data_IF_008653719354
#
_entry.id   IF_008653719354
#
_cell.length_a   1.000
_cell.length_b   1.000
_cell.length_c   1.000
_cell.angle_alpha   90.00
_cell.angle_beta   90.00
_cell.angle_gamma   90.00
#
_symmetry.space_group_name_H-M   'P 1'
#
loop_
_entity.id
_entity.type
_entity.pdbx_description
1 polymer ?
#
# COMPACT_ATOMS: atom_id res chain seq x y z
N UNK A 1 -0.03 -4.32 9.33
CA UNK A 1 -0.06 -3.73 8.17
C UNK A 1 0.45 -2.01 8.41
N UNK A 2 0.57 -1.64 7.78
CA UNK A 2 0.68 0.01 7.83
C UNK A 2 0.20 0.99 9.15
N UNK A 3 -0.46 0.71 9.68
CA UNK A 3 -1.79 1.56 10.19
C UNK A 3 -2.42 2.78 9.46
N UNK A 4 -2.47 2.17 7.94
CA UNK A 4 -3.14 3.01 7.14
C UNK A 4 -4.69 1.84 6.52
N UNK A 5 -5.72 2.66 5.58
CA UNK A 5 -6.51 1.74 5.11
C UNK A 5 -6.03 1.08 3.52
N UNK A 6 -6.60 -0.15 4.25
CA UNK A 6 -6.01 -1.06 3.28
C UNK A 6 -6.34 -0.67 1.78
N UNK A 7 -7.85 -0.18 1.38
CA UNK A 7 -8.43 0.45 0.08
C UNK A 7 -7.02 1.73 -0.32
N UNK A 8 -6.86 2.37 0.33
CA UNK A 8 -6.33 3.65 -0.15
C UNK A 8 -4.58 3.19 -0.28
N UNK A 9 -4.26 2.08 0.85
CA UNK A 9 -3.00 1.41 0.28
C UNK A 9 -2.53 1.16 -0.81
N UNK A 10 -4.01 0.23 -1.20
CA UNK A 10 -4.04 -0.34 -2.71
C UNK A 10 -3.83 0.77 -3.86
N UNK A 11 -4.56 1.54 -3.39
CA UNK A 11 -4.63 3.09 -4.88
C UNK A 11 -3.12 3.47 -4.69
N UNK A 12 -2.44 3.47 -3.59
CA UNK A 12 -1.17 4.51 -3.72
C UNK A 12 -0.31 3.58 -4.53
N UNK A 13 -0.32 1.48 -4.35
CA UNK A 13 0.37 0.86 -4.81
C UNK A 13 0.15 0.61 -6.28
N UNK A 14 -1.34 0.87 -7.22
CA UNK A 14 -1.22 1.01 -8.46
C UNK A 14 0.15 1.77 -9.20
N UNK A 15 0.42 2.75 -8.64
CA UNK A 15 1.35 3.64 -9.35
C UNK A 15 2.53 2.93 -8.92
N UNK A 16 2.98 2.03 -8.42
CA UNK A 16 4.12 1.64 -7.97
C UNK A 16 4.66 0.42 -8.75
N UNK A 17 5.67 0.37 -9.46
CA UNK A 17 6.15 -0.64 -10.67
C UNK A 17 7.20 -1.48 -9.70
N UNK A 18 6.97 -2.15 -10.69
CA UNK A 18 8.25 -3.56 -10.12
C UNK A 18 9.91 -3.30 -9.41
N UNK A 19 10.16 -2.19 -10.21
CA UNK A 19 11.48 -1.40 -9.82
C UNK A 19 11.07 -0.61 -8.25
N UNK A 20 9.81 -0.05 -8.23
CA UNK A 20 9.76 0.10 -6.95
C UNK A 20 9.06 -0.59 -5.60
N UNK A 21 9.76 -2.25 -5.95
CA UNK A 21 9.16 -3.56 -5.22
C UNK A 21 8.03 -3.53 -5.07
N UNK A 22 7.00 -3.05 -5.94
CA UNK A 22 5.34 -3.47 -5.87
C UNK A 22 5.67 -4.85 -7.12
N UNK A 23 5.50 -6.10 -6.40
CA UNK A 23 5.58 -7.19 -7.24
C UNK A 23 3.71 -7.54 -7.23
N UNK A 24 3.29 -8.18 -8.43
CA UNK A 24 1.77 -9.08 -8.83
C UNK A 24 1.64 -10.14 -8.91
N UNK A 25 1.00 -11.26 -7.79
CA UNK A 25 1.13 -12.37 -7.57
C UNK A 25 -0.02 -13.06 -8.30
N UNK A 26 0.25 -13.49 -9.55
CA UNK A 26 -0.96 -13.85 -10.02
C UNK A 26 -1.26 -15.13 -9.60
N UNK A 27 -2.58 -16.09 -9.22
CA UNK A 27 -2.92 -17.61 -8.84
C UNK A 27 -3.08 -17.53 -10.61
N UNK A 28 -3.66 -19.71 -10.59
CA UNK A 28 -4.18 -20.12 -11.71
C UNK A 28 -5.42 -19.76 -12.22
N UNK A 29 -5.84 -18.89 -11.36
CA UNK A 29 -7.44 -18.32 -11.72
C UNK A 29 -7.49 -16.74 -11.96
N UNK A 30 -6.72 -16.47 -12.19
CA UNK A 30 -6.08 -14.38 -12.63
C UNK A 30 -6.42 -13.79 -11.72
N UNK A 31 -6.62 -14.61 -10.40
CA UNK A 31 -7.07 -13.31 -9.01
C UNK A 31 -5.71 -12.94 -8.53
N UNK A 32 -5.25 -11.40 -9.04
CA UNK A 32 -3.73 -11.44 -8.22
C UNK A 32 -3.36 -10.66 -7.41
N UNK A 33 -2.16 -10.66 -6.23
CA UNK A 33 -2.23 -10.13 -5.19
C UNK A 33 -1.29 -9.52 -5.30
N UNK A 34 -1.33 -8.09 -4.60
CA UNK A 34 -0.19 -6.84 -4.79
C UNK A 34 0.97 -7.61 -3.86
N UNK A 35 1.97 -8.27 -3.68
CA UNK A 35 3.19 -8.12 -2.53
C UNK A 35 4.16 -7.17 -2.71
N UNK A 36 4.89 -7.08 -1.68
CA UNK A 36 5.71 -5.89 -1.55
C UNK A 36 7.50 -6.55 -0.80
N UNK A 37 8.17 -6.36 -1.92
CA UNK A 37 9.71 -6.48 -1.27
C UNK A 37 9.82 -5.26 0.18
N UNK A 38 10.73 -6.00 0.68
CA UNK A 38 11.17 -5.17 1.93
C UNK A 38 11.00 -3.59 1.49
N UNK A 39 12.14 -3.17 0.29
CA UNK A 39 12.52 -2.46 -0.04
C UNK A 39 11.10 -1.53 -0.91
N UNK A 40 10.11 -2.33 -1.40
CA UNK A 40 8.91 -1.70 -1.71
C UNK A 40 8.15 -1.26 -0.83
N UNK A 41 8.10 -1.86 0.82
CA UNK A 41 7.14 -1.06 1.91
C UNK A 41 8.32 0.37 2.45
N UNK A 42 9.52 0.63 2.30
CA UNK A 42 10.10 1.66 2.28
C UNK A 42 9.84 2.55 1.65
N UNK A 43 9.23 2.30 0.18
CA UNK A 43 8.57 3.38 -0.99
C UNK A 43 7.26 3.45 -0.80
N UNK A 44 6.45 2.82 -0.08
CA UNK A 44 5.11 2.96 0.14
C UNK A 44 5.22 3.43 0.99
N UNK A 45 6.01 3.80 2.28
CA UNK A 45 6.26 4.71 3.01
C UNK A 45 6.36 6.07 2.88
N UNK A 46 7.05 6.55 1.80
CA UNK A 46 7.67 7.66 1.34
C UNK A 46 6.62 8.15 0.55
N UNK A 47 6.10 7.63 -0.20
CA UNK A 47 4.16 7.87 -0.75
C UNK A 47 3.45 8.32 0.07
N UNK A 48 3.17 7.36 1.04
CA UNK A 48 2.59 8.08 2.17
C UNK A 48 2.77 9.55 3.12
N UNK A 49 3.97 9.37 3.41
CA UNK A 49 4.38 10.94 3.65
C UNK A 49 4.14 11.83 2.94
N UNK A 50 3.73 11.44 1.87
CA UNK A 50 4.42 12.50 0.42
C UNK A 50 2.35 13.12 0.36
N UNK A 51 1.77 12.25 0.14
CA UNK A 51 0.17 12.35 0.14
C UNK A 51 -0.26 12.91 1.71
N UNK A 52 0.27 12.77 2.70
CA UNK A 52 -0.01 13.01 3.87
C UNK A 52 0.41 14.78 4.02
N UNK A 53 2.03 14.77 3.86
CA UNK A 53 2.24 16.43 3.42
C UNK A 53 1.48 17.15 2.62
N UNK A 54 0.83 16.89 1.60
CA UNK A 54 0.21 17.25 0.53
C UNK A 54 -1.54 18.02 1.18
N UNK A 55 -1.62 17.11 2.08
CA UNK A 55 -3.25 17.04 2.78
C UNK A 55 -4.18 16.24 1.66
N UNK A 56 -3.96 14.75 1.12
CA UNK A 56 -4.42 14.13 0.35
C UNK A 56 -4.83 12.77 1.06
N UNK A 57 -4.36 12.64 1.97
CA UNK A 57 -4.42 11.19 2.70
C UNK A 57 -5.51 11.35 3.45
N UNK A 58 -6.54 10.15 3.61
CA UNK A 58 -7.47 10.26 4.59
C UNK A 58 -7.23 10.35 5.94
N UNK A 59 -8.31 10.71 7.02
CA UNK A 59 -7.55 10.29 8.23
C UNK A 59 -7.61 8.80 8.40
N UNK A 60 -6.53 8.62 9.20
CA UNK A 60 -5.69 7.54 9.91
C UNK A 60 -7.04 6.46 10.54
N UNK A 61 -7.61 5.57 9.84
CA UNK A 61 -8.35 4.87 10.66
C UNK A 61 -8.34 4.09 11.15
N UNK A 62 -8.56 5.03 12.78
CA UNK A 62 -8.37 3.72 14.12
C UNK A 62 -9.24 2.18 13.99
N UNK A 63 -8.13 1.46 13.59
CA UNK A 63 -8.63 0.16 13.61
C UNK A 63 -9.31 -0.46 14.21
N UNK A 64 -10.69 -1.06 14.65
CA UNK A 64 -11.09 -1.23 15.78
C UNK A 64 -10.14 -2.42 16.49
N UNK A 65 -9.80 -2.42 17.63
CA UNK A 65 -9.05 -3.49 18.07
C UNK A 65 -9.65 -4.84 17.74
N UNK A 66 -9.30 -5.66 16.93
CA UNK A 66 -10.16 -7.18 17.18
C UNK A 66 -10.22 -7.82 18.39
N UNK A 67 -10.95 -7.89 18.79
CA UNK A 67 -11.36 -8.84 19.96
C UNK A 67 -11.23 -10.45 19.76
#
# INVERSE_FOLDING_TARGET
MLGEDEEWLHELSIGMFAEDGCLHVYDLDDDGTTAFTEYGIECLRQIIADEREAGRAPPRREQPSAE
#
